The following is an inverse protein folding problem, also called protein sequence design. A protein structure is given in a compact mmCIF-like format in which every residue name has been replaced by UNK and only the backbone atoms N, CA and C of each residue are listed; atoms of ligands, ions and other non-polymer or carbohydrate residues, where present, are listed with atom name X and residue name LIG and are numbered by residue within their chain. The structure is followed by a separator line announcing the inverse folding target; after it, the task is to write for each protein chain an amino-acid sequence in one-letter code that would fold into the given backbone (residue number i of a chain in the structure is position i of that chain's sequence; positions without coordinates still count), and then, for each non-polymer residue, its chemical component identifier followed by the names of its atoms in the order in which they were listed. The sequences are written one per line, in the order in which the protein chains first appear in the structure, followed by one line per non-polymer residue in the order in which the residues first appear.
data_IF_455038555053
#
_entry.id   IF_455038555053
#
_cell.length_a   1.000
_cell.length_b   1.000
_cell.length_c   1.000
_cell.angle_alpha   90.00
_cell.angle_beta   90.00
_cell.angle_gamma   90.00
#
_symmetry.space_group_name_H-M   'P 1'
#
loop_
_entity.id
_entity.type
_entity.pdbx_description
1 polymer ?
#
# COMPACT_ATOMS: atom_id res chain seq x y z
N UNK A 1 9.87 -27.60 -10.54
CA UNK A 1 8.48 -26.67 -11.56
C UNK A 1 8.97 -25.53 -11.16
N UNK A 2 8.16 -24.11 -12.08
CA UNK A 2 8.01 -22.98 -11.34
C UNK A 2 6.59 -22.96 -11.36
N UNK A 3 6.01 -22.85 -10.35
CA UNK A 3 4.38 -22.59 -10.59
C UNK A 3 3.94 -21.34 -11.44
N UNK A 4 3.23 -20.93 -12.71
CA UNK A 4 3.40 -19.97 -13.39
C UNK A 4 1.80 -19.19 -12.91
N UNK A 5 2.09 -18.55 -11.85
CA UNK A 5 0.83 -17.81 -11.71
C UNK A 5 0.08 -16.97 -12.59
N UNK A 6 -1.20 -17.45 -13.21
CA UNK A 6 -2.16 -16.31 -14.19
C UNK A 6 -2.65 -15.26 -12.93
N UNK A 7 -2.88 -14.14 -14.08
CA UNK A 7 -3.78 -12.92 -13.67
C UNK A 7 -5.11 -13.45 -12.81
N UNK A 8 -5.41 -12.73 -11.89
CA UNK A 8 -6.81 -13.29 -11.18
C UNK A 8 -8.13 -12.47 -11.66
N UNK A 9 -7.67 -11.87 -12.96
CA UNK A 9 -8.64 -10.49 -13.74
C UNK A 9 -8.94 -11.25 -15.23
N UNK A 10 -7.85 -11.58 -15.53
CA UNK A 10 -7.64 -12.30 -16.97
C UNK A 10 -7.67 -13.59 -17.34
N UNK A 11 -7.05 -14.18 -16.52
CA UNK A 11 -6.84 -15.59 -16.46
C UNK A 11 -6.40 -16.22 -17.51
N UNK A 12 -5.74 -14.83 -18.57
CA UNK A 12 -5.09 -15.91 -19.58
C UNK A 12 -3.36 -15.66 -19.79
N UNK A 13 -2.77 -14.31 -19.16
CA UNK A 13 -1.71 -13.78 -18.89
C UNK A 13 -0.91 -14.31 -17.30
N UNK A 14 0.26 -14.69 -17.45
CA UNK A 14 0.73 -14.62 -16.53
C UNK A 14 1.17 -13.11 -15.83
N UNK A 15 0.75 -13.40 -14.42
CA UNK A 15 0.98 -12.33 -13.44
C UNK A 15 2.16 -11.80 -13.47
N UNK A 16 2.44 -10.14 -13.48
CA UNK A 16 3.53 -9.67 -13.50
C UNK A 16 3.43 -8.19 -11.90
N UNK A 17 2.30 -8.27 -11.49
CA UNK A 17 1.83 -7.42 -10.42
C UNK A 17 1.08 -7.91 -9.44
N UNK A 18 1.31 -7.32 -7.68
CA UNK A 18 0.89 -8.03 -6.68
C UNK A 18 0.25 -6.82 -6.25
N UNK A 19 -0.95 -6.68 -5.95
CA UNK A 19 -1.85 -5.69 -5.01
C UNK A 19 -1.24 -5.50 -3.81
N UNK A 20 -0.71 -4.30 -3.34
CA UNK A 20 -0.23 -4.53 -1.73
C UNK A 20 -0.96 -4.35 -1.06
N UNK A 21 -2.56 -4.37 -0.72
CA UNK A 21 -3.58 -4.18 -0.25
C UNK A 21 -4.23 -5.29 0.12
N UNK A 22 -4.19 -6.14 -1.07
CA UNK A 22 -5.74 -7.60 -1.04
C UNK A 22 -4.58 -8.15 -1.41
N UNK A 23 -3.22 -8.36 -2.10
CA UNK A 23 -2.52 -9.48 -2.81
C UNK A 23 -3.16 -10.02 -4.29
N UNK A 24 -4.13 -9.15 -4.75
CA UNK A 24 -4.63 -9.53 -5.83
C UNK A 24 -3.33 -9.86 -7.06
N UNK A 25 -3.48 -10.72 -7.95
CA UNK A 25 -2.23 -10.63 -8.65
C UNK A 25 -2.35 -10.39 -10.28
N UNK A 26 -2.02 -9.10 -10.79
CA UNK A 26 -2.45 -8.79 -11.83
C UNK A 26 -1.30 -8.68 -13.58
N UNK A 27 -1.81 -9.03 -14.65
CA UNK A 27 -1.32 -9.13 -15.75
C UNK A 27 -0.24 -7.43 -16.25
N UNK A 28 -1.30 -6.24 -15.73
CA UNK A 28 -1.11 -5.47 -16.41
C UNK A 28 -2.08 -4.17 -16.21
N UNK A 29 -1.31 -3.01 -15.94
CA UNK A 29 -2.26 -1.76 -15.25
C UNK A 29 -3.86 -2.16 -15.43
N UNK A 30 -4.44 -2.34 -16.79
CA UNK A 30 -5.77 -2.78 -16.61
C UNK A 30 -6.30 -3.53 -15.88
N UNK A 31 -5.71 -4.81 -15.72
CA UNK A 31 -6.49 -5.97 -14.99
C UNK A 31 -6.28 -4.99 -13.45
N UNK A 32 -4.93 -3.82 -12.99
CA UNK A 32 -4.74 -3.54 -11.91
C UNK A 32 -5.91 -2.67 -11.06
N UNK A 33 -6.34 -1.56 -12.05
CA UNK A 33 -7.68 -0.75 -12.37
C UNK A 33 -8.76 -1.56 -12.52
N UNK A 34 -9.15 -2.66 -12.91
CA UNK A 34 -10.33 -3.17 -12.77
C UNK A 34 -10.39 -4.34 -11.91
N UNK A 35 -9.27 -4.31 -11.23
CA UNK A 35 -9.67 -5.27 -9.74
C UNK A 35 -9.72 -4.28 -8.51
N UNK A 36 -9.36 -3.21 -8.59
CA UNK A 36 -9.53 -1.97 -7.61
C UNK A 36 -10.90 -1.66 -7.60
N UNK A 37 -11.40 -1.30 -9.31
CA UNK A 37 -13.08 -1.37 -9.05
C UNK A 37 -13.71 -2.08 -8.70
N UNK A 38 -14.04 -3.43 -8.92
CA UNK A 38 -15.04 -4.33 -8.78
C UNK A 38 -14.96 -5.11 -7.25
N UNK A 39 -13.53 -4.97 -7.13
CA UNK A 39 -13.32 -5.02 -5.24
C UNK A 39 -13.50 -4.07 -4.53
N UNK A 40 -13.31 -2.59 -4.75
CA UNK A 40 -13.33 -1.39 -4.16
C UNK A 40 -12.23 -1.07 -3.12
N UNK A 41 -11.27 -2.08 -3.93
CA UNK A 41 -9.67 -1.85 -3.22
C UNK A 41 -8.92 -0.61 -3.66
N UNK A 42 -8.48 -0.16 -2.72
CA UNK A 42 -7.70 1.16 -2.60
C UNK A 42 -6.44 0.82 -3.31
N UNK A 43 -5.77 -0.24 -3.27
CA UNK A 43 -4.25 -0.61 -3.82
C UNK A 43 -3.52 0.29 -3.16
N UNK A 44 -3.37 0.61 -1.39
CA UNK A 44 -3.01 1.03 -0.41
C UNK A 44 -2.96 0.20 0.47
N UNK A 45 -1.77 -0.37 1.12
CA UNK A 45 -1.27 -1.05 1.91
C UNK A 45 -2.29 -0.33 3.76
N UNK A 46 -2.62 -1.30 4.48
CA UNK A 46 -3.12 -0.40 5.66
C UNK A 46 -1.64 -1.09 6.38
N UNK A 47 -1.33 0.37 7.17
CA UNK A 47 -0.31 0.84 7.75
C UNK A 47 -0.40 -0.04 9.27
N UNK A 48 -1.57 0.48 9.25
CA UNK A 48 -2.37 0.46 10.78
C UNK A 48 -2.97 -1.11 11.10
N UNK A 49 -3.07 -1.96 10.05
CA UNK A 49 -3.07 -3.21 10.50
C UNK A 49 -2.80 -3.95 11.87
N UNK A 50 -3.77 -4.74 12.46
CA UNK A 50 -3.54 -5.59 13.68
C UNK A 50 -2.56 -6.79 13.80
N UNK A 51 -1.40 -6.41 14.34
CA UNK A 51 -0.43 -7.75 14.45
C UNK A 51 -0.65 -8.36 15.87
N UNK A 52 -0.68 -9.34 15.74
CA UNK A 52 -0.55 -10.34 16.62
C UNK A 52 0.75 -10.06 17.49
N UNK A 53 1.11 -10.15 19.06
CA UNK A 53 2.51 -10.08 19.45
C UNK A 53 3.12 -11.32 19.05
N UNK A 54 3.01 -12.33 18.86
CA UNK A 54 3.72 -13.47 18.45
C UNK A 54 3.90 -13.38 16.72
N UNK A 55 3.68 -12.71 16.16
CA UNK A 55 3.64 -12.65 14.68
C UNK A 55 4.27 -11.02 14.61
N UNK A 56 4.79 -10.81 15.25
CA UNK A 56 5.40 -8.88 15.20
C UNK A 56 6.65 -9.35 15.36
N UNK A 57 7.26 -8.97 14.03
CA UNK A 57 8.63 -9.01 13.45
C UNK A 57 9.22 -7.75 13.21
N UNK A 58 10.62 -7.52 12.75
CA UNK A 58 11.03 -6.76 12.47
C UNK A 58 10.55 -5.60 11.28
N UNK A 59 9.97 -6.54 10.51
CA UNK A 59 8.89 -5.88 9.21
C UNK A 59 7.92 -4.92 9.66
N UNK A 60 7.33 -5.54 10.62
CA UNK A 60 6.29 -4.49 11.70
C UNK A 60 6.88 -3.23 11.91
N UNK A 61 7.93 -3.67 12.91
CA UNK A 61 8.61 -2.42 13.24
C UNK A 61 9.41 -1.29 12.76
N UNK A 62 9.37 -1.74 11.47
CA UNK A 62 10.05 -0.92 10.48
C UNK A 62 9.02 -0.28 9.53
N UNK A 63 7.65 -0.82 9.71
CA UNK A 63 6.16 -0.51 9.03
C UNK A 63 5.72 0.61 10.00
N UNK A 64 5.73 0.90 11.33
CA UNK A 64 4.91 1.44 12.31
C UNK A 64 5.89 2.67 12.41
N UNK A 65 7.37 2.14 12.41
CA UNK A 65 8.87 3.31 12.45
C UNK A 65 8.37 4.48 11.24
N UNK A 66 8.81 4.00 10.48
CA UNK A 66 7.91 4.72 8.88
C UNK A 66 7.01 5.55 9.06
N UNK A 67 5.87 4.97 9.38
CA UNK A 67 4.79 5.83 9.89
C UNK A 67 4.51 6.64 10.55
N UNK A 68 5.34 6.52 11.99
CA UNK A 68 5.91 7.99 12.93
C UNK A 68 6.50 9.11 12.13
N UNK A 69 7.41 8.53 11.11
CA UNK A 69 8.32 9.63 10.99
C UNK A 69 7.36 10.36 9.44
N UNK A 70 6.82 9.31 8.63
CA UNK A 70 5.69 10.49 8.12
C UNK A 70 4.71 11.42 8.82
N UNK A 71 4.18 11.08 9.70
CA UNK A 71 3.67 11.68 10.41
C UNK A 71 4.24 13.46 10.83
N UNK A 72 5.34 13.06 11.48
CA UNK A 72 6.65 14.01 11.73
C UNK A 72 6.71 14.64 10.90
N UNK A 73 7.28 14.37 9.61
CA UNK A 73 7.22 15.51 8.36
C UNK A 73 6.36 16.02 7.98
N UNK A 74 4.82 15.33 7.75
CA UNK A 74 3.42 16.19 7.49
C UNK A 74 3.22 17.25 8.43
N UNK A 75 3.04 16.82 10.01
CA UNK A 75 3.53 18.01 10.93
C UNK A 75 4.22 19.09 10.43
N UNK A 76 5.42 18.72 10.25
CA UNK A 76 6.37 20.32 9.96
C UNK A 76 6.46 20.93 8.57
N UNK A 77 5.79 20.13 8.08
CA UNK A 77 5.03 20.92 6.91
C UNK A 77 4.16 21.39 7.00
N UNK A 78 3.02 21.33 7.88
CA UNK A 78 2.41 22.11 8.07
C UNK A 78 2.20 23.02 8.86
N UNK A 79 3.29 23.00 9.65
CA UNK A 79 3.82 24.08 10.78
C UNK A 79 4.33 25.53 9.57
N UNK A 80 5.23 24.67 8.82
CA UNK A 80 5.94 25.93 7.81
C UNK A 80 5.19 26.89 7.12
N UNK A 81 3.81 25.95 6.37
CA UNK A 81 2.76 26.28 6.01
C UNK A 81 1.70 27.60 6.93
N UNK A 82 1.93 26.98 8.09
CA UNK A 82 1.15 27.84 8.96
C UNK A 82 1.85 29.41 9.24
N UNK A 83 3.18 29.32 9.28
CA UNK A 83 3.67 29.67 9.42
C UNK A 83 3.83 31.09 7.78
N UNK A 84 3.88 30.45 6.81
CA UNK A 84 4.01 31.10 5.37
C UNK A 84 2.72 31.84 5.44
N UNK A 85 1.34 31.52 5.90
CA UNK A 85 -0.11 32.12 5.66
C UNK A 85 -0.23 33.45 6.34
N UNK A 86 0.64 33.17 7.78
CA UNK A 86 0.02 33.98 8.90
C UNK A 86 1.00 35.42 8.78
N UNK A 87 1.65 35.48 7.49
CA UNK A 87 2.90 36.94 7.42
C UNK A 87 2.34 37.52 6.04
N UNK A 88 0.90 36.86 5.52
CA UNK A 88 0.36 37.41 4.81
C UNK A 88 -0.91 38.12 5.00
#
# INVERSE_FOLDING_TARGET
MSDVIKCSVCLDKTSKYKCPRCYTQTCSLECCLLHKDRAHCTGKRDVTEYVRKDEYRYRHFISDYRLLEEIDRANASRERNLLMISIC
#
